data_IF_976188330281
#
_entry.id   IF_976188330281
#
_cell.length_a   1.000
_cell.length_b   1.000
_cell.length_c   1.000
_cell.angle_alpha   90.00
_cell.angle_beta   90.00
_cell.angle_gamma   90.00
#
_symmetry.space_group_name_H-M   'P 1'
#
loop_
_entity.id
_entity.type
_entity.pdbx_description
1 polymer ?
#
# COMPACT_ATOMS: atom_id res chain seq x y z
N UNK A 1 11.40 -6.12 -3.50
CA UNK A 1 9.93 -6.89 -2.62
C UNK A 1 9.37 -5.73 -2.42
N UNK A 2 8.26 -5.07 -3.36
CA UNK A 2 6.93 -3.94 -2.85
C UNK A 2 6.00 -4.15 -2.18
N UNK A 3 5.85 -5.67 -1.76
CA UNK A 3 4.52 -5.90 -1.02
C UNK A 3 4.73 -6.18 0.36
N UNK A 4 6.03 -5.49 0.97
CA UNK A 4 6.58 -5.41 2.32
C UNK A 4 6.61 -4.25 2.58
N UNK A 5 6.38 -3.39 1.91
CA UNK A 5 6.34 -1.71 2.28
C UNK A 5 4.81 -1.10 2.57
N UNK A 6 4.49 -0.66 3.61
CA UNK A 6 3.42 0.41 4.19
C UNK A 6 2.81 1.20 2.87
N UNK A 7 3.30 1.88 1.86
CA UNK A 7 3.08 1.86 0.68
C UNK A 7 3.77 1.77 -0.63
N UNK A 8 3.16 0.94 -1.30
CA UNK A 8 3.84 0.33 -2.61
C UNK A 8 3.33 1.26 -4.08
N UNK A 9 3.92 1.57 -4.69
CA UNK A 9 3.49 1.99 -6.42
C UNK A 9 4.30 1.56 -6.87
N UNK A 10 3.16 0.79 -8.06
CA UNK A 10 3.69 -0.03 -9.00
C UNK A 10 2.78 0.20 -10.07
N UNK A 11 4.12 0.89 -11.16
CA UNK A 11 4.08 1.58 -12.20
C UNK A 11 3.01 0.79 -13.07
N UNK A 12 1.86 1.33 -13.59
CA UNK A 12 1.05 0.62 -15.23
C UNK A 12 1.75 1.90 -16.09
N UNK A 13 1.99 0.50 -17.22
CA UNK A 13 2.01 1.19 -18.69
C UNK A 13 1.01 0.60 -19.47
N UNK A 14 0.63 1.66 -20.24
CA UNK A 14 -0.26 1.58 -21.70
C UNK A 14 -0.26 1.68 -22.69
N UNK A 15 -0.10 0.79 -23.75
CA UNK A 15 0.50 1.39 -25.08
C UNK A 15 1.64 2.05 -25.73
N UNK A 16 2.58 1.53 -24.75
CA UNK A 16 4.00 1.91 -24.56
C UNK A 16 4.40 3.29 -23.67
N UNK A 17 3.45 3.65 -22.61
CA UNK A 17 3.09 5.17 -22.25
C UNK A 17 2.88 4.74 -20.86
N UNK A 18 3.55 5.54 -19.79
CA UNK A 18 3.46 5.35 -18.45
C UNK A 18 1.82 6.07 -18.23
N UNK A 19 0.92 5.41 -17.76
CA UNK A 19 -0.44 5.67 -17.59
C UNK A 19 -0.59 6.42 -16.21
N UNK A 20 0.45 5.65 -15.19
CA UNK A 20 0.20 6.18 -13.50
C UNK A 20 0.34 4.41 -12.71
N UNK A 21 -0.04 4.43 -11.15
CA UNK A 21 0.45 3.65 -10.40
C UNK A 21 -0.91 2.67 -9.96
N UNK A 22 -0.63 1.41 -9.87
CA UNK A 22 -1.90 0.70 -9.10
C UNK A 22 -1.16 0.96 -7.49
N UNK A 23 -1.77 1.34 -6.56
CA UNK A 23 -1.42 1.27 -5.00
C UNK A 23 -1.52 0.11 -4.27
N UNK A 24 -0.27 -0.54 -3.54
CA UNK A 24 -0.57 -1.43 -2.91
C UNK A 24 -0.37 -0.22 -1.07
N UNK A 25 -1.01 -1.32 -0.30
CA UNK A 25 -1.11 -0.80 1.46
C UNK A 25 -1.23 -1.71 1.92
N UNK A 26 -0.10 -1.78 3.30
CA UNK A 26 -0.22 -2.59 4.68
C UNK A 26 0.77 -3.66 4.51
N UNK A 27 1.99 -3.25 3.93
CA UNK A 27 3.00 -4.59 3.78
C UNK A 27 4.01 -4.36 5.16
N UNK A 28 4.20 -5.10 5.44
CA UNK A 28 5.65 -5.40 6.97
C UNK A 28 5.68 -6.38 7.59
N UNK A 29 6.79 -6.93 7.26
CA UNK A 29 7.66 -7.91 7.99
C UNK A 29 7.62 -8.07 9.43
N UNK A 30 7.53 -7.18 10.40
CA UNK A 30 8.35 -7.00 11.89
C UNK A 30 6.87 -7.78 12.59
N UNK A 31 7.70 -8.55 13.62
CA UNK A 31 7.20 -10.17 14.16
C UNK A 31 8.04 -9.96 15.54
N UNK A 32 7.09 -10.74 16.14
CA UNK A 32 7.87 -10.62 17.75
C UNK A 32 7.32 -12.52 18.04
N UNK A 33 8.53 -13.11 18.06
CA UNK A 33 8.37 -14.43 18.87
C UNK A 33 7.75 -14.85 20.12
N UNK A 34 6.92 -15.80 19.59
CA UNK A 34 5.96 -16.08 20.85
C UNK A 34 4.37 -15.00 20.51
N UNK A 35 4.93 -14.21 20.21
CA UNK A 35 3.83 -13.56 20.16
C UNK A 35 2.62 -13.07 18.81
N UNK A 36 1.18 -14.05 18.89
CA UNK A 36 0.66 -14.59 17.77
C UNK A 36 -0.06 -13.18 17.10
N UNK A 37 -0.42 -12.14 18.00
CA UNK A 37 -0.87 -10.70 17.65
C UNK A 37 0.25 -9.93 17.03
N UNK A 38 1.36 -10.21 16.80
CA UNK A 38 2.63 -9.56 15.59
C UNK A 38 2.87 -10.46 14.60
N UNK A 39 2.70 -10.15 13.31
CA UNK A 39 2.47 -10.95 12.26
C UNK A 39 3.47 -10.38 11.22
N UNK A 40 3.59 -11.24 10.09
CA UNK A 40 3.94 -10.36 8.65
C UNK A 40 2.89 -10.34 7.91
N UNK A 41 3.24 -9.30 6.69
CA UNK A 41 1.76 -9.27 6.13
C UNK A 41 2.26 -8.25 4.92
N UNK A 42 1.63 -8.60 4.16
CA UNK A 42 1.98 -8.55 2.31
C UNK A 42 1.07 -7.47 1.99
N UNK A 43 1.49 -6.23 1.22
CA UNK A 43 0.39 -5.32 0.73
C UNK A 43 -0.84 -5.79 0.16
N UNK A 44 -2.16 -4.94 -0.05
CA UNK A 44 -2.70 -4.97 -0.45
C UNK A 44 -3.03 -4.06 -1.36
N UNK A 45 -3.20 -4.39 -2.84
CA UNK A 45 -3.63 -3.80 -3.66
C UNK A 45 -5.04 -3.20 -3.66
N UNK A 46 -5.29 -2.17 -3.77
CA UNK A 46 -6.39 -0.93 -3.48
C UNK A 46 -7.10 -0.18 -4.69
N UNK A 47 -6.45 -0.60 -5.52
CA UNK A 47 -6.73 0.41 -7.04
C UNK A 47 -6.10 1.14 -7.60
N UNK A 48 -6.16 2.13 -8.67
CA UNK A 48 -5.40 2.58 -9.33
C UNK A 48 -5.40 4.06 -9.26
N UNK A 49 -4.30 5.09 -9.38
CA UNK A 49 -4.68 6.66 -9.96
C UNK A 49 -3.51 6.86 -10.79
N UNK A 50 -3.46 7.98 -10.94
CA UNK A 50 -2.98 8.44 -12.36
C UNK A 50 -1.90 9.46 -11.48
N UNK A 51 -0.93 9.92 -12.44
CA UNK A 51 0.49 10.45 -12.10
C UNK A 51 0.32 11.84 -11.09
N UNK A 52 -0.20 12.72 -11.54
CA UNK A 52 -0.85 13.83 -10.60
C UNK A 52 -1.39 13.74 -9.03
N UNK A 53 -2.28 12.48 -9.29
CA UNK A 53 -2.81 12.16 -7.70
C UNK A 53 -1.95 11.49 -6.95
N UNK A 54 -1.07 11.09 -7.33
CA UNK A 54 0.45 10.26 -6.44
C UNK A 54 0.57 11.23 -5.15
N UNK A 55 0.82 11.99 -5.24
CA UNK A 55 1.19 13.16 -4.00
C UNK A 55 0.08 13.26 -2.88
N UNK A 56 -1.30 13.47 -3.18
CA UNK A 56 -2.47 13.54 -2.55
C UNK A 56 -2.89 12.11 -1.80
N UNK A 57 -2.80 10.96 -3.42
CA UNK A 57 -2.82 9.73 -2.51
C UNK A 57 -2.00 9.34 -1.29
N UNK A 58 -1.02 9.19 -1.38
CA UNK A 58 0.43 9.18 -0.40
C UNK A 58 -0.14 10.20 1.16
N UNK A 59 -0.27 11.32 0.27
CA UNK A 59 -0.21 11.80 1.74
C UNK A 59 -1.66 11.42 2.77
N UNK A 60 -3.20 11.38 1.89
CA UNK A 60 -4.42 10.63 2.60
C UNK A 60 -4.18 9.31 3.23
N UNK A 61 -3.50 8.16 2.54
CA UNK A 61 -2.92 7.17 3.28
C UNK A 61 -2.05 7.57 4.45
N UNK A 62 -1.23 8.16 4.50
CA UNK A 62 -0.31 8.72 5.80
C UNK A 62 -1.30 9.10 6.82
N UNK A 63 -2.56 9.95 6.49
CA UNK A 63 -3.41 10.97 6.98
C UNK A 63 -4.21 10.10 7.99
N UNK A 64 -4.95 8.86 6.98
CA UNK A 64 -5.54 7.84 7.82
C UNK A 64 -4.73 6.98 8.88
N UNK A 65 -3.54 6.61 8.22
CA UNK A 65 -2.60 6.15 9.21
C UNK A 65 -2.49 6.64 10.38
N UNK A 66 -2.52 8.10 10.49
CA UNK A 66 -1.89 8.88 11.40
C UNK A 66 -2.57 8.94 12.38
N UNK A 67 -4.29 8.84 12.39
CA UNK A 67 -5.49 9.48 13.05
C UNK A 67 -5.98 8.05 13.38
N UNK A 68 -5.80 6.95 12.80
CA UNK A 68 -6.59 5.79 13.00
C UNK A 68 -5.51 4.65 13.50
N UNK A 69 -3.68 4.82 13.70
CA UNK A 69 -3.32 4.32 13.97
C UNK A 69 -2.85 3.92 15.33
N UNK A 70 -2.54 2.62 15.89
CA UNK A 70 -2.69 2.77 17.27
C UNK A 70 -1.42 3.17 17.84
N UNK A 71 -1.46 3.72 18.93
CA UNK A 71 -0.46 4.86 19.36
C UNK A 71 -0.49 4.65 20.92
N UNK A 72 -1.07 3.51 21.53
CA UNK A 72 -1.13 3.10 22.91
C UNK A 72 0.21 1.68 23.15
N UNK A 73 -0.36 1.01 22.20
CA UNK A 73 1.11 -0.42 21.72
C UNK A 73 1.86 -0.05 20.36
N UNK A 74 2.93 0.33 20.54
CA UNK A 74 4.23 0.42 19.56
C UNK A 74 4.63 -0.71 18.54
N UNK A 75 3.59 -2.07 19.36
CA UNK A 75 4.11 -3.42 18.57
C UNK A 75 2.87 -3.64 17.31
N UNK A 76 1.54 -2.88 17.92
CA UNK A 76 0.58 -2.81 17.21
C UNK A 76 0.59 -1.57 15.98
N UNK A 77 1.42 -0.87 15.92
CA UNK A 77 1.33 1.06 15.40
C UNK A 77 1.60 0.93 14.34
N UNK A 78 1.80 -0.51 13.25
CA UNK A 78 2.05 -0.11 11.84
C UNK A 78 1.00 -0.32 11.00
N UNK A 79 1.21 0.39 9.59
CA UNK A 79 0.09 0.60 9.17
C UNK A 79 -0.85 -0.63 9.33
N UNK A 80 -0.12 -1.86 8.36
CA UNK A 80 -0.60 -3.44 8.37
C UNK A 80 -1.62 -3.83 9.55
N UNK A 81 -1.63 -3.46 10.66
CA UNK A 81 -2.70 -3.38 11.99
C UNK A 81 -3.67 -2.67 12.26
N UNK A 82 -3.47 -1.71 11.36
CA UNK A 82 -4.52 -0.43 10.82
C UNK A 82 -4.94 -1.10 9.94
N UNK A 83 -4.98 -1.19 9.39
CA UNK A 83 -5.59 -1.85 7.93
C UNK A 83 -6.32 -3.31 8.25
N UNK A 84 -5.90 -3.96 8.98
CA UNK A 84 -6.12 -5.31 9.34
C UNK A 84 -7.04 -5.14 10.47
N UNK A 85 -7.07 -4.29 11.39
CA UNK A 85 -8.10 -3.77 12.59
C UNK A 85 -9.64 -3.19 11.47
N UNK A 86 -9.34 -2.18 10.81
CA UNK A 86 -10.38 -1.49 10.43
C UNK A 86 -11.26 -2.32 8.97
N UNK A 87 -9.80 -3.15 8.17
CA UNK A 87 -10.54 -4.08 6.84
C UNK A 87 -10.00 -2.87 6.06
N UNK A 88 -9.99 -3.91 5.08
CA UNK A 88 -9.11 -2.81 3.64
C UNK A 88 -10.49 -2.20 3.10
N UNK A 89 -12.24 -2.39 3.24
CA UNK A 89 -12.90 -1.61 2.33
C UNK A 89 -13.34 -0.65 3.32
N UNK A 90 -13.10 -0.51 4.54
CA UNK A 90 -13.26 0.97 5.52
C UNK A 90 -12.32 1.92 5.58
N UNK A 91 -10.96 0.64 4.93
CA UNK A 91 -9.93 1.66 4.80
C UNK A 91 -9.69 2.82 3.25
N UNK A 92 -10.53 1.95 2.65
CA UNK A 92 -10.14 2.16 1.00
C UNK A 92 -11.75 3.63 1.02
N UNK A 93 -12.77 3.63 1.80
CA UNK A 93 -13.44 4.47 1.88
C UNK A 93 -13.54 5.63 2.82
N UNK A 94 -12.62 5.48 3.66
CA UNK A 94 -11.82 6.59 4.35
C UNK A 94 -11.08 7.62 3.58
N UNK A 95 -10.61 6.57 2.74
CA UNK A 95 -9.29 7.12 1.38
C UNK A 95 -9.99 8.12 1.30
N UNK A 96 -11.37 7.09 -0.01
CA UNK A 96 -11.83 7.52 -1.34
C UNK A 96 -12.60 9.35 -0.41
N UNK A 97 -13.04 9.32 1.12
CA UNK A 97 -13.56 10.57 1.37
C UNK A 97 -12.75 11.42 1.11
N UNK A 98 -11.51 11.29 1.63
CA UNK A 98 -10.43 12.11 1.87
C UNK A 98 -9.60 13.10 0.35
N UNK A 99 -9.62 12.08 -0.36
CA UNK A 99 -9.32 12.35 -1.79
C UNK A 99 -10.84 13.50 -2.78
N UNK A 100 -12.25 12.73 -1.95
CA UNK A 100 -12.75 13.40 -2.73
C UNK A 100 -13.39 12.72 -3.99
N UNK A 101 -12.73 11.92 -4.32
CA UNK A 101 -12.86 10.31 -5.51
C UNK A 101 -12.63 9.02 -5.12
N UNK A 102 -13.18 8.94 -5.85
CA UNK A 102 -12.95 7.00 -5.54
C UNK A 102 -11.73 7.03 -6.11
N UNK A 103 -10.74 5.85 -5.89
CA UNK A 103 -9.47 5.09 -6.56
C UNK A 103 -10.26 4.46 -8.06
N UNK A 104 -9.19 4.39 -8.95
CA UNK A 104 -10.25 3.51 -10.21
C UNK A 104 -9.51 2.11 -9.83
N UNK A 105 -10.35 0.86 -10.42
CA UNK A 105 -10.13 -0.38 -10.02
C UNK A 105 -8.80 -0.45 -10.73
N UNK A 106 -8.12 -1.60 -9.79
CA UNK A 106 -6.73 -1.59 -10.19
C UNK A 106 -6.19 -2.51 -11.78
N UNK A 107 -5.05 -2.01 -12.40
CA UNK A 107 -5.29 -2.42 -13.99
C UNK A 107 -4.10 -3.49 -13.69
N UNK A 108 -4.29 -4.65 -14.31
CA UNK A 108 -3.57 -5.55 -14.67
C UNK A 108 -2.24 -5.47 -14.79
N UNK A 109 -1.00 -6.47 -13.67
CA UNK A 109 0.49 -6.37 -13.90
C UNK A 109 0.56 -7.52 -13.43
N UNK A 110 2.32 -7.55 -13.68
CA UNK A 110 2.72 -8.63 -13.82
C UNK A 110 4.49 -8.77 -13.08
N UNK A 111 4.78 -9.38 -11.81
CA UNK A 111 6.23 -9.43 -11.77
C UNK A 111 6.62 -10.25 -11.99
N UNK A 112 7.55 -10.52 -13.02
CA UNK A 112 8.39 -11.88 -13.58
C UNK A 112 9.70 -12.39 -12.99
N UNK A 113 10.54 -11.48 -12.09
CA UNK A 113 11.56 -11.43 -11.31
C UNK A 113 12.02 -10.49 -9.97
N UNK A 114 12.85 -10.79 -9.36
CA UNK A 114 13.22 -10.20 -8.13
C UNK A 114 14.43 -10.16 -8.04
N UNK A 115 15.56 -10.49 -8.72
CA UNK A 115 16.75 -9.94 -8.76
C UNK A 115 17.52 -9.07 -9.43
N UNK A 116 18.71 -8.73 -9.31
CA UNK A 116 19.18 -8.26 -9.59
C UNK A 116 19.74 -8.19 -11.17
N UNK A 117 19.85 -7.06 -11.51
CA UNK A 117 20.44 -7.53 -13.40
C UNK A 117 22.37 -7.60 -13.36
N UNK A 118 22.65 -8.39 -12.58
CA UNK A 118 24.58 -8.48 -13.02
C UNK A 118 24.88 -8.51 -14.37
N UNK A 119 25.88 -7.84 -14.33
CA UNK A 119 26.75 -7.75 -15.65
C UNK A 119 26.33 -7.17 -16.59
N UNK A 120 26.58 -6.67 -17.66
CA UNK A 120 26.56 -6.09 -18.93
C UNK A 120 25.26 -6.21 -19.63
N UNK A 121 24.13 -5.01 -19.86
CA UNK A 121 23.33 -5.42 -20.25
C UNK A 121 22.56 -4.13 -21.36
#
# INVERSE_FOLDING_TARGET
DIFTNDIGLIAIEEEGRFAGFNVAIGGGLGCTHGNPETYPRLGTVIGFITPEQVLDACWQILAVQRDHGNRADRKQARLKYTLDRLGTDHFLALLNERLGEALQPARPYAFSERGDAFGWQ
#
